data_IF_346273582935
#
_entry.id   IF_346273582935
#
_cell.length_a   1.000
_cell.length_b   1.000
_cell.length_c   1.000
_cell.angle_alpha   90.00
_cell.angle_beta   90.00
_cell.angle_gamma   90.00
#
_symmetry.space_group_name_H-M   'P 1'
#
loop_
_entity.id
_entity.type
_entity.pdbx_description
1 polymer ?
#
# COMPACT_ATOMS: atom_id res chain seq x y z
N UNK A 1 -79.05 -7.83 -0.83
CA UNK A 1 -78.02 -8.39 -1.93
C UNK A 1 -77.14 -6.48 -1.74
N UNK A 2 -76.16 -7.11 -0.89
CA UNK A 2 -74.64 -6.00 -1.21
C UNK A 2 -75.03 -4.63 -1.82
N UNK A 3 -74.61 -3.50 -1.16
CA UNK A 3 -74.54 -2.59 -1.29
C UNK A 3 -72.86 -2.05 -1.13
N UNK A 4 -72.06 -1.98 -1.50
CA UNK A 4 -71.30 -1.57 -1.77
C UNK A 4 -70.21 -0.19 -1.67
N UNK A 5 -69.42 0.06 -0.05
CA UNK A 5 -68.78 1.57 0.12
C UNK A 5 -67.91 1.43 -1.12
N UNK A 6 -67.87 2.56 -1.73
CA UNK A 6 -66.19 2.95 -2.33
C UNK A 6 -65.87 4.38 -1.47
N UNK A 7 -65.01 4.34 -0.50
CA UNK A 7 -64.45 5.05 -0.07
C UNK A 7 -62.69 5.99 -0.86
N UNK A 8 -63.31 6.71 -1.85
CA UNK A 8 -61.67 7.35 -2.30
C UNK A 8 -60.60 7.30 -1.00
N UNK A 9 -59.56 7.09 -1.10
CA UNK A 9 -58.35 7.51 -0.14
C UNK A 9 -57.76 8.32 -1.29
N UNK A 10 -57.37 9.77 -1.12
CA UNK A 10 -56.84 10.51 -1.87
C UNK A 10 -54.61 9.83 -1.38
N UNK A 11 -53.98 10.06 -2.29
CA UNK A 11 -52.66 9.76 -2.19
C UNK A 11 -52.05 11.10 -2.01
N UNK A 12 -51.16 11.71 -1.19
CA UNK A 12 -50.61 12.78 -1.18
C UNK A 12 -49.18 11.97 -1.01
N UNK A 13 -48.64 12.66 -2.06
CA UNK A 13 -47.09 12.48 -2.79
C UNK A 13 -46.45 13.12 -1.99
N UNK A 14 -45.68 13.39 -0.95
CA UNK A 14 -45.47 13.78 -0.56
C UNK A 14 -43.75 14.31 -1.04
N UNK A 15 -42.80 14.47 -1.86
CA UNK A 15 -41.91 15.13 -2.24
C UNK A 15 -41.03 15.24 -1.47
N UNK A 16 -39.72 14.58 -0.94
CA UNK A 16 -38.41 14.68 -0.15
C UNK A 16 -38.29 15.36 -1.22
N UNK A 17 -37.46 16.56 -1.50
CA UNK A 17 -36.19 17.30 -2.02
C UNK A 17 -35.15 16.81 -1.28
N UNK A 18 -34.06 15.98 -1.36
CA UNK A 18 -32.89 16.17 -0.78
C UNK A 18 -31.89 17.01 -1.79
N UNK A 19 -31.88 18.23 -0.78
CA UNK A 19 -30.77 19.29 -1.02
C UNK A 19 -29.21 18.65 -0.98
N UNK A 20 -29.30 18.13 -2.12
CA UNK A 20 -27.47 17.57 -2.39
C UNK A 20 -26.88 19.03 -2.04
N UNK A 21 -26.33 19.55 -0.95
CA UNK A 21 -25.25 20.84 -0.92
C UNK A 21 -23.84 20.59 -1.55
N UNK A 22 -23.82 20.70 -2.85
CA UNK A 22 -22.65 20.51 -3.52
C UNK A 22 -21.77 21.01 -2.83
N UNK A 23 -21.14 20.91 -1.56
CA UNK A 23 -19.81 21.87 -1.56
C UNK A 23 -18.64 22.21 -2.91
N UNK A 24 -18.73 22.32 -3.57
CA UNK A 24 -17.85 22.53 -4.44
C UNK A 24 -16.79 23.76 -3.94
N UNK A 25 -16.10 23.21 -3.24
CA UNK A 25 -14.50 24.21 -3.03
C UNK A 25 -13.92 23.79 -4.27
N UNK A 26 -13.69 24.76 -5.03
CA UNK A 26 -12.54 24.77 -5.70
C UNK A 26 -11.19 24.98 -5.13
N UNK A 27 -10.76 23.52 -4.63
CA UNK A 27 -9.57 24.00 -3.90
C UNK A 27 -8.48 24.16 -5.24
N UNK A 28 -7.88 24.91 -5.54
CA UNK A 28 -7.20 25.09 -6.46
C UNK A 28 -5.77 24.70 -6.25
N UNK A 29 -5.54 23.49 -7.28
CA UNK A 29 -4.27 23.03 -6.63
C UNK A 29 -2.70 23.89 -6.17
N UNK A 30 -3.08 25.15 -6.79
CA UNK A 30 -1.78 25.92 -6.43
C UNK A 30 -1.67 26.14 -5.11
N UNK A 31 -2.36 26.40 -4.09
CA UNK A 31 -2.52 25.84 -3.05
C UNK A 31 -1.78 25.02 -2.05
N UNK A 32 -1.87 23.95 -2.82
CA UNK A 32 -1.12 22.90 -1.80
C UNK A 32 0.70 22.90 -2.33
N UNK A 33 1.49 22.97 -1.25
CA UNK A 33 2.68 23.01 -1.24
C UNK A 33 3.32 21.44 -1.58
N UNK A 34 3.08 20.37 -2.54
CA UNK A 34 3.13 19.44 -3.30
C UNK A 34 3.93 19.76 -4.05
N UNK A 35 5.13 18.72 -4.50
CA UNK A 35 5.67 18.46 -5.53
C UNK A 35 5.14 18.49 -6.80
N UNK A 36 5.31 19.26 -7.84
CA UNK A 36 4.66 19.41 -9.59
C UNK A 36 5.62 18.89 -10.55
N UNK A 37 7.13 19.22 -10.36
CA UNK A 37 8.04 18.89 -11.30
C UNK A 37 9.69 18.14 -10.31
N UNK A 38 10.71 18.03 -11.26
CA UNK A 38 11.87 17.12 -10.90
C UNK A 38 12.47 18.32 -9.54
N UNK A 39 12.58 19.71 -9.73
CA UNK A 39 12.97 20.62 -8.84
C UNK A 39 12.68 20.38 -7.43
N UNK A 40 11.48 20.51 -7.45
CA UNK A 40 10.48 20.72 -6.04
C UNK A 40 10.56 18.78 -5.80
N UNK A 41 10.74 18.34 -6.30
CA UNK A 41 11.07 16.31 -6.13
C UNK A 41 12.24 16.52 -5.02
N UNK A 42 13.25 17.09 -6.26
CA UNK A 42 14.71 16.69 -5.15
C UNK A 42 14.54 17.23 -4.22
N UNK A 43 14.16 18.61 -4.05
CA UNK A 43 13.68 19.14 -2.92
C UNK A 43 13.46 18.24 -1.84
N UNK A 44 12.11 17.93 -1.49
CA UNK A 44 11.11 16.84 -1.28
C UNK A 44 12.20 15.54 -0.84
N UNK A 45 13.01 15.01 -1.55
CA UNK A 45 14.00 14.05 -1.88
C UNK A 45 15.22 14.07 -0.50
N UNK A 46 15.62 15.56 -0.71
CA UNK A 46 16.72 15.85 0.20
C UNK A 46 15.89 16.09 1.87
N UNK A 47 14.92 16.53 1.84
CA UNK A 47 13.74 16.96 3.01
C UNK A 47 13.89 15.63 3.85
N UNK A 48 13.05 14.66 3.13
CA UNK A 48 12.95 13.07 3.92
C UNK A 48 13.88 12.19 3.59
N UNK A 49 15.19 12.32 2.97
CA UNK A 49 16.35 11.41 3.65
C UNK A 49 16.53 11.01 4.70
N UNK A 50 16.93 9.83 4.79
CA UNK A 50 17.10 9.21 6.37
C UNK A 50 18.59 8.41 6.04
N UNK A 51 19.33 9.37 4.75
CA UNK A 51 20.79 8.61 4.65
C UNK A 51 21.68 9.03 5.84
N UNK A 52 22.13 8.09 6.43
CA UNK A 52 22.68 8.28 7.48
C UNK A 52 22.43 8.36 9.21
N UNK A 53 20.80 8.40 9.37
CA UNK A 53 20.34 8.12 10.12
C UNK A 53 20.53 7.21 11.50
N UNK A 54 20.68 6.01 10.77
CA UNK A 54 21.10 4.63 11.72
C UNK A 54 22.09 4.55 11.51
N UNK A 55 23.06 5.22 10.71
CA UNK A 55 24.94 4.94 10.43
C UNK A 55 25.28 4.82 9.20
N UNK A 56 26.10 4.70 8.23
CA UNK A 56 26.54 4.63 7.16
C UNK A 56 26.80 3.50 6.20
N UNK A 57 26.51 2.40 7.34
CA UNK A 57 26.89 0.79 6.84
C UNK A 57 25.08 0.29 7.17
N UNK A 58 24.63 1.00 7.49
CA UNK A 58 22.83 0.63 7.69
C UNK A 58 22.02 0.44 6.33
N UNK A 59 21.18 -0.88 6.65
CA UNK A 59 20.91 -1.41 5.35
C UNK A 59 19.26 -2.32 5.33
N UNK A 60 19.15 -1.43 6.99
CA UNK A 60 17.54 -1.73 7.50
C UNK A 60 16.62 -0.92 7.37
N UNK A 61 17.21 0.43 7.02
CA UNK A 61 16.29 1.75 6.69
C UNK A 61 15.16 2.02 8.07
N UNK A 62 14.12 1.96 7.42
CA UNK A 62 12.76 2.72 8.98
C UNK A 62 12.80 1.26 9.35
N UNK A 63 12.84 -0.04 9.05
CA UNK A 63 12.89 -1.43 9.51
C UNK A 63 13.55 -1.02 10.90
N UNK A 64 14.67 0.02 11.39
CA UNK A 64 15.13 -0.02 12.39
C UNK A 64 14.49 0.67 13.84
N UNK A 65 12.89 1.17 13.16
CA UNK A 65 11.85 1.92 13.81
C UNK A 65 11.59 0.58 14.83
N UNK A 66 11.23 -0.61 13.91
CA UNK A 66 10.83 -1.58 14.83
C UNK A 66 11.26 -2.11 15.88
N UNK A 67 11.32 -1.22 17.04
CA UNK A 67 11.96 -1.88 18.41
C UNK A 67 11.25 -3.03 18.91
N UNK A 68 12.21 -3.94 20.10
CA UNK A 68 11.66 -4.64 20.97
C UNK A 68 10.49 -4.21 21.54
N UNK A 69 10.01 -3.46 21.98
CA UNK A 69 9.24 -2.39 22.59
C UNK A 69 8.07 -2.24 21.74
N UNK A 70 8.39 -2.01 20.35
CA UNK A 70 6.88 -1.71 19.56
C UNK A 70 6.62 -3.41 19.29
N UNK A 71 7.33 -4.18 18.83
CA UNK A 71 6.71 -5.65 19.04
C UNK A 71 5.98 -6.56 20.08
N UNK A 72 5.87 -5.91 21.71
CA UNK A 72 5.63 -5.92 22.62
C UNK A 72 4.38 -5.65 22.31
N UNK A 73 3.97 -4.59 21.59
CA UNK A 73 2.84 -3.35 21.90
C UNK A 73 2.25 -3.93 20.82
N UNK A 74 2.38 -4.32 19.43
CA UNK A 74 1.70 -5.61 18.47
C UNK A 74 1.10 -6.56 19.03
N UNK A 75 2.03 -7.39 19.88
CA UNK A 75 1.60 -8.92 20.48
C UNK A 75 0.22 -8.24 21.12
N UNK A 76 0.00 -7.24 21.89
CA UNK A 76 -0.46 -6.79 22.97
C UNK A 76 -2.23 -6.42 22.09
N UNK A 77 -2.54 -6.36 20.59
CA UNK A 77 -3.26 -6.00 20.22
C UNK A 77 -4.00 -7.40 19.81
N UNK A 78 -3.15 -8.56 20.20
CA UNK A 78 -3.94 -9.73 19.88
C UNK A 78 -5.07 -10.13 20.94
N UNK A 79 -6.34 -9.78 20.66
CA UNK A 79 -7.57 -10.11 21.23
C UNK A 79 -8.23 -10.92 20.66
N UNK A 80 -8.79 -11.34 19.37
CA UNK A 80 -9.38 -11.88 18.98
C UNK A 80 -8.97 -12.97 17.87
N UNK A 81 -7.44 -13.32 18.11
CA UNK A 81 -6.98 -14.25 17.26
C UNK A 81 -7.59 -14.44 16.31
N UNK A 82 -8.24 -13.80 15.21
CA UNK A 82 -8.82 -13.72 14.01
C UNK A 82 -7.73 -13.54 13.11
N UNK A 83 -6.80 -13.93 11.98
CA UNK A 83 -5.92 -14.23 11.03
C UNK A 83 -6.59 -13.76 9.77
N UNK A 84 -5.64 -12.48 9.19
CA UNK A 84 -5.80 -12.92 7.74
C UNK A 84 -4.97 -12.48 7.37
N UNK A 85 -5.20 -12.89 6.41
CA UNK A 85 -3.92 -13.26 4.20
C UNK A 85 -4.14 -11.69 4.38
N UNK A 86 -2.76 -11.04 3.96
CA UNK A 86 -2.88 -10.02 3.41
C UNK A 86 -2.37 -10.51 1.89
N UNK A 87 -1.92 -11.64 1.59
CA UNK A 87 -1.61 -11.68 -0.08
C UNK A 87 -2.69 -12.45 -0.87
N UNK A 88 -3.13 -11.72 -2.12
CA UNK A 88 -3.93 -12.94 -2.85
C UNK A 88 -2.91 -14.04 -3.14
N UNK A 89 -3.70 -15.02 -4.45
CA UNK A 89 -3.13 -15.88 -5.11
C UNK A 89 -2.61 -15.44 -6.06
N UNK A 90 -1.32 -16.00 -6.40
CA UNK A 90 -0.51 -15.55 -7.55
C UNK A 90 -0.92 -15.64 -8.92
N UNK A 91 -0.85 -14.68 -10.06
CA UNK A 91 -1.59 -14.85 -11.06
C UNK A 91 -1.09 -15.68 -12.08
N UNK A 92 -1.58 -16.52 -12.71
CA UNK A 92 -0.88 -17.10 -13.59
C UNK A 92 -1.24 -17.20 -14.94
N UNK A 93 -2.29 -16.80 -15.16
CA UNK A 93 -2.62 -16.45 -16.80
C UNK A 93 -2.20 -15.37 -17.06
N UNK A 94 -2.24 -14.81 -18.18
CA UNK A 94 -1.77 -13.39 -18.84
C UNK A 94 -3.32 -12.14 -18.88
N UNK A 95 -2.83 -11.62 -18.07
CA UNK A 95 -4.11 -10.35 -18.24
C UNK A 95 -3.76 -8.78 -18.54
N UNK A 96 -4.25 -7.97 -18.39
CA UNK A 96 -4.12 -6.76 -18.80
C UNK A 96 -3.62 -6.20 -17.50
N UNK A 97 -3.83 -6.49 -16.60
CA UNK A 97 -3.01 -6.10 -14.95
C UNK A 97 -2.15 -7.13 -14.72
N UNK A 98 -1.93 -7.95 -15.60
CA UNK A 98 -0.78 -9.46 -15.54
C UNK A 98 -0.25 -9.72 -16.92
N UNK A 99 0.69 -8.60 -17.62
CA UNK A 99 1.12 -8.89 -19.20
C UNK A 99 1.87 -10.38 -18.82
N UNK A 100 2.49 -10.38 -18.21
CA UNK A 100 4.22 -11.03 -19.04
C UNK A 100 3.46 -12.65 -17.95
N UNK A 101 2.63 -13.05 -17.02
CA UNK A 101 2.30 -13.66 -16.34
C UNK A 101 3.45 -14.19 -15.40
N UNK A 102 3.15 -13.57 -14.17
CA UNK A 102 3.70 -13.55 -12.75
C UNK A 102 3.99 -14.69 -12.15
N UNK A 103 3.44 -15.83 -12.62
CA UNK A 103 3.82 -16.69 -11.74
C UNK A 103 3.54 -18.05 -12.89
N UNK A 104 4.66 -19.39 -12.61
CA UNK A 104 4.58 -20.40 -13.10
C UNK A 104 4.67 -21.41 -11.67
N UNK A 105 3.88 -22.71 -11.67
CA UNK A 105 3.89 -23.89 -10.58
C UNK A 105 3.73 -25.15 -12.15
N UNK A 106 5.07 -25.85 -11.48
CA UNK A 106 5.19 -27.12 -11.90
C UNK A 106 5.50 -28.04 -10.89
N UNK A 107 4.30 -29.29 -10.57
CA UNK A 107 4.44 -30.08 -9.71
C UNK A 107 5.25 -31.38 -10.64
N UNK A 108 5.81 -32.09 -10.03
CA UNK A 108 7.14 -33.37 -10.85
C UNK A 108 5.93 -33.92 -10.40
N UNK A 109 5.74 -35.01 -11.45
CA UNK A 109 5.33 -36.09 -11.50
C UNK A 109 5.24 -37.35 -10.34
N UNK A 110 6.11 -37.34 -9.78
CA UNK A 110 6.20 -38.17 -8.48
C UNK A 110 5.51 -37.77 -7.67
N UNK A 111 4.67 -36.51 -7.68
CA UNK A 111 3.71 -35.76 -6.55
C UNK A 111 4.77 -35.13 -5.39
N UNK A 112 5.65 -35.03 -4.90
CA UNK A 112 6.19 -34.94 -4.26
C UNK A 112 7.85 -33.52 -4.44
N UNK A 113 7.44 -32.46 -5.43
CA UNK A 113 8.41 -31.88 -5.65
C UNK A 113 7.53 -30.81 -6.04
N UNK A 114 8.15 -29.83 -6.41
CA UNK A 114 7.24 -28.47 -7.03
C UNK A 114 8.03 -27.45 -7.54
N UNK A 115 8.55 -26.90 -8.37
CA UNK A 115 9.09 -26.03 -8.65
C UNK A 115 8.49 -24.69 -8.79
N UNK A 116 8.18 -23.29 -8.28
CA UNK A 116 8.22 -22.63 -8.26
C UNK A 116 8.47 -21.18 -8.44
N UNK A 117 8.00 -20.28 -9.93
CA UNK A 117 8.86 -19.30 -10.20
C UNK A 117 7.51 -18.06 -9.92
N UNK A 118 8.50 -17.06 -9.56
CA UNK A 118 7.91 -15.52 -9.21
C UNK A 118 8.59 -14.98 -10.46
N UNK A 119 7.82 -14.12 -11.20
CA UNK A 119 8.07 -12.69 -12.02
C UNK A 119 7.41 -11.59 -11.13
N UNK A 120 8.06 -11.07 -10.19
CA UNK A 120 7.47 -9.95 -9.40
C UNK A 120 8.12 -8.64 -9.51
N UNK A 121 7.46 -7.51 -8.96
CA UNK A 121 7.54 -5.93 -9.46
C UNK A 121 6.21 -5.61 -11.04
N UNK A 122 5.70 -6.94 -10.80
CA UNK A 122 4.31 -6.24 -11.84
C UNK A 122 3.02 -6.15 -10.75
N UNK A 123 1.91 -6.41 -11.00
CA UNK A 123 0.68 -6.55 -10.34
C UNK A 123 0.22 -7.73 -9.97
N UNK A 124 0.78 -8.75 -10.71
CA UNK A 124 0.17 -10.16 -10.51
C UNK A 124 0.80 -11.24 -9.33
N UNK A 125 1.33 -10.39 -8.37
CA UNK A 125 1.69 -10.88 -7.30
C UNK A 125 1.83 -9.99 -5.88
N UNK A 126 1.50 -10.48 -5.03
CA UNK A 126 1.48 -9.56 -3.67
C UNK A 126 2.84 -10.21 -2.91
N UNK A 127 3.40 -8.76 -3.10
CA UNK A 127 5.36 -8.90 -2.90
C UNK A 127 5.75 -7.79 -1.92
N UNK A 128 6.86 -7.75 -1.51
CA UNK A 128 7.87 -6.64 -0.77
C UNK A 128 9.07 -6.27 -1.86
N UNK A 129 9.03 -4.66 -1.66
CA UNK A 129 10.15 -4.29 -2.68
C UNK A 129 11.12 -4.14 -1.09
N UNK A 130 12.68 -4.44 -1.87
CA UNK A 130 13.92 -4.18 -1.19
C UNK A 130 14.35 -2.85 -1.17
N UNK A 131 15.44 -2.49 -0.04
CA UNK A 131 16.15 -0.99 -0.32
C UNK A 131 16.53 -0.81 -1.41
N UNK A 132 16.98 -2.03 -2.16
CA UNK A 132 17.73 -1.86 -3.73
C UNK A 132 16.63 -2.16 -4.87
N UNK A 133 15.91 -2.21 -4.73
CA UNK A 133 14.82 -2.32 -5.91
C UNK A 133 14.73 -0.65 -6.73
N UNK A 134 14.95 0.62 -6.28
CA UNK A 134 14.34 2.04 -6.54
C UNK A 134 15.52 2.40 -6.28
N UNK A 135 16.20 3.57 -6.86
CA UNK A 135 17.66 3.90 -7.57
C UNK A 135 17.17 5.52 -7.54
N UNK A 136 17.46 6.57 -7.29
CA UNK A 136 17.98 8.04 -7.79
C UNK A 136 18.71 8.62 -7.69
N UNK A 137 19.37 8.97 -8.74
CA UNK A 137 20.67 10.14 -9.05
C UNK A 137 22.10 9.30 -8.89
N UNK A 138 21.95 7.91 -9.46
CA UNK A 138 22.67 7.13 -9.61
C UNK A 138 22.79 6.29 -8.58
N UNK A 139 22.05 6.63 -6.85
CA UNK A 139 22.20 6.28 -5.67
C UNK A 139 21.30 5.26 -5.33
N UNK A 140 21.31 4.39 -4.16
CA UNK A 140 20.37 3.72 -3.75
C UNK A 140 20.21 4.26 -2.04
N UNK A 141 18.95 3.48 -1.81
CA UNK A 141 19.31 3.93 0.05
C UNK A 141 20.67 4.05 0.52
N UNK A 142 21.06 5.22 1.03
CA UNK A 142 21.89 5.35 2.44
C UNK A 142 23.69 5.60 1.52
N UNK A 143 23.39 6.73 0.54
CA UNK A 143 24.52 7.00 -0.29
C UNK A 143 25.25 5.47 -1.22
N UNK A 144 24.56 4.50 -1.33
CA UNK A 144 24.97 3.14 -2.11
C UNK A 144 24.91 3.67 -3.46
N UNK A 145 26.15 3.50 -4.05
CA UNK A 145 26.20 4.05 -5.19
C UNK A 145 25.25 2.59 -6.43
N UNK A 146 24.28 2.61 -7.38
CA UNK A 146 23.61 1.34 -8.48
C UNK A 146 25.00 0.24 -8.89
N UNK A 147 26.10 0.80 -8.90
CA UNK A 147 26.92 -0.28 -9.12
C UNK A 147 26.94 -1.26 -8.50
N UNK A 148 26.42 -1.14 -6.77
CA UNK A 148 26.76 -2.29 -5.58
C UNK A 148 25.09 -3.31 -6.37
N UNK A 149 24.31 -3.30 -7.70
CA UNK A 149 23.91 -3.59 -8.06
C UNK A 149 23.83 -3.75 -9.40
N UNK A 150 23.86 -5.43 -9.96
CA UNK A 150 24.55 -5.78 -11.02
C UNK A 150 23.31 -7.25 -11.66
N UNK A 151 23.26 -7.46 -12.52
CA UNK A 151 22.17 -8.57 -13.35
C UNK A 151 23.16 -9.73 -12.88
N UNK A 152 24.26 -9.90 -12.70
CA UNK A 152 25.45 -10.86 -12.65
C UNK A 152 25.93 -11.50 -10.59
N UNK A 153 25.46 -10.59 -10.16
CA UNK A 153 25.57 -10.43 -8.35
C UNK A 153 24.41 -9.92 -7.72
N UNK A 154 23.25 -9.53 -8.04
CA UNK A 154 22.13 -8.71 -7.88
C UNK A 154 22.35 -7.83 -7.00
N UNK A 155 21.83 -7.62 -6.09
CA UNK A 155 21.85 -6.70 -4.69
C UNK A 155 22.96 -7.04 -4.26
N UNK A 156 24.04 -6.49 -4.13
CA UNK A 156 25.20 -6.42 -3.12
C UNK A 156 25.09 -6.15 -1.95
N UNK A 157 24.21 -4.70 -2.33
CA UNK A 157 23.63 -4.08 -0.67
C UNK A 157 22.05 -3.90 -0.64
N UNK A 158 21.45 -3.48 0.38
CA UNK A 158 20.12 -2.83 0.56
C UNK A 158 19.03 -4.06 -0.32
N UNK A 159 19.91 -5.87 -0.04
CA UNK A 159 18.87 -6.69 -0.64
C UNK A 159 18.32 -6.94 0.51
N UNK A 160 17.13 -7.92 0.07
CA UNK A 160 15.97 -8.25 0.55
C UNK A 160 16.50 -9.72 2.09
N UNK A 161 17.66 -9.88 2.20
CA UNK A 161 17.48 -10.74 2.94
C UNK A 161 18.66 -10.01 4.19
N UNK A 162 18.64 -8.90 4.23
CA UNK A 162 18.52 -7.73 4.97
C UNK A 162 17.18 -7.98 6.64
N UNK A 163 16.31 -8.23 5.65
CA UNK A 163 14.61 -8.60 6.66
C UNK A 163 14.70 -10.34 7.34
N UNK A 164 15.63 -10.92 6.92
CA UNK A 164 15.27 -11.99 7.19
C UNK A 164 15.27 -12.60 8.84
N UNK A 165 15.01 -11.40 9.22
CA UNK A 165 14.83 -11.42 11.15
C UNK A 165 12.91 -11.41 10.89
N UNK A 166 12.48 -11.42 9.82
CA UNK A 166 11.38 -11.15 10.05
C UNK A 166 10.82 -10.02 10.22
N UNK A 167 9.18 -9.19 9.71
CA UNK A 167 8.88 -8.04 10.64
C UNK A 167 7.56 -8.54 11.72
N UNK A 168 7.52 -8.16 12.56
CA UNK A 168 6.84 -8.07 13.54
C UNK A 168 6.60 -6.76 14.19
N UNK A 169 5.47 -6.46 13.91
CA UNK A 169 5.24 -5.05 14.34
C UNK A 169 3.40 -4.33 14.54
N UNK A 170 2.89 -3.31 15.02
CA UNK A 170 1.66 -2.88 14.66
C UNK A 170 1.31 -2.46 13.25
N UNK A 171 -0.06 -3.05 12.59
CA UNK A 171 0.22 -2.36 11.39
C UNK A 171 -1.29 -1.61 11.59
N UNK A 172 -1.72 -0.38 11.03
CA UNK A 172 -2.82 0.66 10.36
C UNK A 172 -3.16 0.23 9.14
N UNK A 173 -4.52 0.17 9.15
CA UNK A 173 -5.51 0.04 7.70
C UNK A 173 -5.90 1.66 7.94
N UNK A 174 -5.83 2.17 6.68
CA UNK A 174 -6.41 3.16 6.05
C UNK A 174 -7.33 2.86 4.85
N UNK A 175 -8.67 2.63 5.01
CA UNK A 175 -9.68 2.43 4.27
C UNK A 175 -10.31 3.48 3.77
N UNK A 176 -9.95 4.06 2.38
CA UNK A 176 -10.13 4.94 1.85
C UNK A 176 -11.82 5.26 0.49
N UNK A 177 -11.68 3.95 0.30
CA UNK A 177 -13.35 3.69 0.17
C UNK A 177 -14.08 3.84 0.97
N UNK A 178 -14.42 3.58 2.20
CA UNK A 178 -15.03 3.57 3.51
C UNK A 178 -15.01 5.02 3.71
N UNK A 179 -14.06 5.60 3.72
CA UNK A 179 -14.15 7.49 3.77
C UNK A 179 -14.76 7.63 3.03
N UNK A 180 -14.33 7.66 1.68
CA UNK A 180 -15.54 8.04 0.82
C UNK A 180 -16.98 7.74 0.58
N UNK A 181 -16.96 6.63 1.23
CA UNK A 181 -18.24 5.81 0.75
C UNK A 181 -18.68 4.63 0.01
N UNK A 182 -17.79 4.56 -0.72
CA UNK A 182 -17.71 4.15 -2.37
C UNK A 182 -16.44 2.53 -2.11
N UNK A 183 -17.18 2.04 -3.26
CA UNK A 183 -17.00 0.30 -3.08
C UNK A 183 -15.59 0.25 -3.48
N UNK A 184 -14.85 1.15 -3.88
CA UNK A 184 -13.31 1.55 -4.46
C UNK A 184 -12.80 2.93 -5.12
N UNK A 185 -11.75 3.07 -5.06
CA UNK A 185 -11.19 4.34 -6.04
C UNK A 185 -11.13 4.21 -7.34
N UNK A 186 -11.58 4.99 -8.04
CA UNK A 186 -11.42 5.09 -9.80
C UNK A 186 -10.07 5.15 -9.85
N UNK A 187 -9.32 4.91 -11.20
CA UNK A 187 -8.58 4.64 -11.42
C UNK A 187 -7.49 6.41 -11.45
N UNK A 188 -6.36 6.22 -11.27
CA UNK A 188 -5.75 7.77 -11.24
C UNK A 188 -6.49 8.64 -10.14
N UNK A 189 -7.05 8.16 -8.97
CA UNK A 189 -7.95 8.71 -8.00
C UNK A 189 -6.37 9.12 -6.81
N UNK A 190 -6.34 10.32 -6.77
CA UNK A 190 -5.06 10.69 -5.74
C UNK A 190 -5.34 10.67 -4.04
N UNK A 191 -4.73 10.50 -3.09
CA UNK A 191 -4.99 10.31 -2.02
C UNK A 191 -3.68 11.13 -1.50
N UNK A 192 -4.63 12.15 -0.63
CA UNK A 192 -3.77 13.20 0.19
C UNK A 192 -3.98 13.04 1.87
N UNK A 193 -3.10 13.63 2.12
CA UNK A 193 -2.50 13.41 3.52
C UNK A 193 -4.22 13.69 4.39
N UNK A 194 -5.24 14.84 3.62
CA UNK A 194 -6.24 15.35 4.20
C UNK A 194 -7.63 14.07 4.39
N UNK A 195 -7.41 12.98 3.03
CA UNK A 195 -7.88 12.01 3.02
C UNK A 195 -7.18 10.91 4.42
N UNK A 196 -6.32 10.98 4.73
CA UNK A 196 -5.46 9.88 5.54
C UNK A 196 -6.09 10.46 6.83
N UNK A 197 -5.96 11.63 7.38
CA UNK A 197 -6.19 12.11 8.63
C UNK A 197 -7.94 12.50 8.98
N UNK A 198 -8.53 12.68 7.83
CA UNK A 198 -9.99 12.14 8.16
C UNK A 198 -10.54 10.89 8.28
N UNK A 199 -9.47 10.05 7.40
CA UNK A 199 -9.63 8.46 7.89
C UNK A 199 -9.52 7.98 9.27
N UNK A 200 -8.02 8.87 9.56
CA UNK A 200 -7.97 8.31 11.03
C UNK A 200 -8.84 8.88 12.53
N UNK A 201 -9.64 10.35 11.60
CA UNK A 201 -10.35 10.42 12.83
C UNK A 201 -11.39 10.03 12.63
N UNK A 202 -11.95 9.43 11.87
CA UNK A 202 -13.15 8.15 11.87
C UNK A 202 -12.69 7.35 12.19
N UNK A 203 -12.04 6.44 12.00
CA UNK A 203 -11.73 5.34 12.03
C UNK A 203 -11.09 5.75 14.67
N UNK A 204 -10.78 6.31 14.89
CA UNK A 204 -10.34 6.41 15.95
C UNK A 204 -9.21 5.89 16.16
N UNK A 205 -8.36 6.18 15.16
CA UNK A 205 -6.80 5.29 15.28
C UNK A 205 -5.73 6.25 15.12
N UNK A 206 -4.85 6.05 15.33
CA UNK A 206 -3.64 6.91 14.75
C UNK A 206 -2.39 5.90 14.62
N UNK A 207 -1.42 6.74 13.76
CA UNK A 207 0.29 6.08 13.03
C UNK A 207 1.03 6.80 14.25
N UNK A 208 2.54 5.47 14.22
CA UNK A 208 3.06 6.08 15.26
C UNK A 208 4.44 5.46 14.73
N UNK A 209 5.63 5.69 15.48
CA UNK A 209 6.88 5.50 15.31
C UNK A 209 6.86 3.86 15.01
N UNK A 210 7.24 3.43 13.96
CA UNK A 210 7.59 1.93 13.60
C UNK A 210 6.48 1.06 13.05
N UNK A 211 5.13 1.65 13.04
CA UNK A 211 3.66 1.09 12.38
C UNK A 211 3.92 1.39 10.96
N UNK A 212 3.25 -0.15 10.43
CA UNK A 212 3.19 -0.19 8.91
C UNK A 212 2.00 0.49 8.43
N UNK A 213 1.60 0.92 7.71
CA UNK A 213 0.47 1.54 6.93
C UNK A 213 -0.07 0.56 5.82
N UNK A 214 -1.34 -0.15 5.55
CA UNK A 214 -2.11 -0.43 4.52
C UNK A 214 -2.76 0.42 4.37
N UNK A 215 -2.59 1.06 2.70
CA UNK A 215 -3.61 1.74 2.12
C UNK A 215 -4.45 1.03 1.18
N UNK A 216 -5.55 0.80 1.70
CA UNK A 216 -7.08 0.45 0.20
C UNK A 216 -7.35 1.08 -0.73
N UNK A 217 -7.21 0.93 -1.63
CA UNK A 217 -8.06 1.59 -2.61
C UNK A 217 -9.12 1.12 -3.22
N UNK A 218 -9.45 -0.37 -2.78
CA UNK A 218 -10.43 -1.31 -3.56
C UNK A 218 -10.22 -2.06 -4.58
N UNK A 219 -8.98 -2.01 -5.29
CA UNK A 219 -8.09 -2.36 -6.41
C UNK A 219 -9.29 -4.02 -6.69
N UNK A 220 -8.88 -5.02 -5.58
CA UNK A 220 -9.76 -5.81 -6.02
C UNK A 220 -11.05 -6.24 -6.05
N UNK A 221 -11.72 -5.56 -5.02
CA UNK A 221 -13.09 -5.13 -5.34
C UNK A 221 -13.58 -3.96 -6.37
N UNK A 222 -12.69 -3.58 -7.14
CA UNK A 222 -12.91 -2.68 -8.70
C UNK A 222 -12.97 -4.33 -9.89
N UNK A 223 -11.72 -4.70 -9.18
CA UNK A 223 -11.51 -5.91 -10.88
C UNK A 223 -12.41 -6.96 -10.83
N UNK A 224 -13.01 -7.64 -9.70
CA UNK A 224 -14.11 -8.06 -9.15
C UNK A 224 -15.32 -7.57 -10.09
N UNK A 225 -15.85 -6.00 -10.04
CA UNK A 225 -17.06 -5.63 -10.58
C UNK A 225 -16.59 -5.42 -11.91
N UNK A 226 -15.57 -4.94 -12.44
CA UNK A 226 -15.45 -4.87 -14.00
C UNK A 226 -14.58 -5.27 -14.69
N UNK A 227 -14.00 -6.44 -14.00
CA UNK A 227 -13.00 -6.58 -15.01
C UNK A 227 -11.28 -6.22 -14.88
N UNK A 228 -10.62 -7.24 -15.45
CA UNK A 228 -8.94 -6.51 -14.85
C UNK A 228 -8.89 -5.36 -16.22
N UNK A 229 -7.98 -4.48 -15.53
CA UNK A 229 -7.42 -3.10 -16.33
C UNK A 229 -6.05 -2.92 -16.36
N UNK A 230 -5.62 -1.93 -17.35
CA UNK A 230 -4.14 -1.47 -17.47
C UNK A 230 -4.26 -0.89 -16.09
N UNK A 231 -3.39 -1.57 -15.24
CA UNK A 231 -2.86 -0.66 -13.53
C UNK A 231 -1.34 0.12 -14.23
N UNK A 232 -0.59 -0.02 -14.44
CA UNK A 232 0.50 0.62 -14.74
C UNK A 232 -0.28 1.98 -15.55
N UNK A 233 0.39 3.17 -15.23
CA UNK A 233 0.29 4.49 -15.81
C UNK A 233 -1.11 5.00 -15.20
N UNK A 234 -2.16 3.71 -14.73
CA UNK A 234 -3.77 4.27 -14.77
C UNK A 234 -4.10 3.76 -12.69
N UNK A 235 -3.61 3.64 -11.94
CA UNK A 235 -3.94 3.24 -10.64
C UNK A 235 -4.16 4.51 -9.49
N UNK A 236 -5.26 4.31 -8.51
CA UNK A 236 -4.86 4.77 -7.80
C UNK A 236 -4.14 5.24 -6.51
N UNK A 237 -3.90 5.67 -5.78
CA UNK A 237 -2.63 5.44 -4.72
C UNK A 237 -2.69 6.77 -4.15
N UNK A 238 -1.52 6.61 -2.88
CA UNK A 238 -1.37 7.81 -2.26
C UNK A 238 -0.05 8.93 -3.43
N UNK A 239 -0.29 10.74 -3.10
CA UNK A 239 0.48 11.52 -4.18
C UNK A 239 1.93 11.57 -3.25
N UNK A 240 2.41 11.99 -3.67
CA UNK A 240 4.11 12.44 -3.46
C UNK A 240 4.32 13.34 -2.53
N UNK A 241 3.33 13.75 -2.39
CA UNK A 241 3.26 14.87 -0.62
C UNK A 241 2.87 14.36 0.65
N UNK A 242 2.51 12.87 -0.10
CA UNK A 242 1.99 12.08 1.26
C UNK A 242 3.64 11.94 2.30
N UNK A 243 4.30 11.92 1.95
CA UNK A 243 5.82 11.09 1.74
C UNK A 243 6.61 11.97 3.22
N UNK A 244 5.84 13.16 2.94
CA UNK A 244 6.19 13.78 4.41
C UNK A 244 5.86 13.77 5.48
N UNK A 245 4.36 13.56 5.36
CA UNK A 245 3.34 13.07 6.91
C UNK A 245 3.86 11.38 6.95
N UNK A 246 3.95 10.68 5.99
CA UNK A 246 5.24 9.40 6.63
C UNK A 246 6.51 9.44 7.51
N UNK A 247 6.88 10.23 6.80
CA UNK A 247 8.41 10.63 7.92
C UNK A 247 8.62 11.09 9.07
N UNK A 248 7.26 12.12 9.26
CA UNK A 248 7.06 12.66 10.27
C UNK A 248 6.57 11.85 11.40
N UNK A 249 5.67 10.85 11.07
CA UNK A 249 5.41 9.99 12.44
C UNK A 249 6.33 8.46 12.17
N UNK A 250 7.21 8.45 11.82
CA UNK A 250 8.32 7.24 11.59
C UNK A 250 7.71 6.19 11.16
N UNK A 251 6.93 5.98 10.30
CA UNK A 251 6.32 4.83 9.85
C UNK A 251 7.52 3.75 8.82
N UNK A 252 7.01 2.79 9.32
CA UNK A 252 8.52 1.57 9.21
C UNK A 252 8.23 1.25 7.84
N UNK A 253 7.34 0.28 7.01
CA UNK A 253 6.84 0.09 5.97
C UNK A 253 5.77 0.86 5.60
N UNK A 254 5.67 0.88 4.09
CA UNK A 254 4.21 1.31 3.59
C UNK A 254 3.73 0.49 2.67
N UNK A 255 2.48 0.11 2.65
CA UNK A 255 1.60 -1.41 1.96
C UNK A 255 0.62 -0.81 1.19
N UNK A 256 0.05 -0.71 -0.36
CA UNK A 256 -1.01 -0.82 -0.81
C UNK A 256 -1.68 -2.50 -1.45
N UNK A 257 -2.64 -1.65 -1.76
CA UNK A 257 -3.54 -2.82 -2.76
C UNK A 257 -2.85 -2.95 -4.37
N UNK A 258 -2.57 -1.76 -4.89
CA UNK A 258 -2.03 -1.62 -5.86
C UNK A 258 -0.22 -1.22 -5.86
N UNK A 259 0.15 -0.75 -6.91
CA UNK A 259 1.64 -0.22 -6.77
C UNK A 259 1.85 1.19 -6.06
N UNK A 260 1.33 1.37 -4.80
CA UNK A 260 0.89 2.65 -3.95
C UNK A 260 1.10 3.96 -4.42
N UNK A 261 1.96 4.51 -5.36
CA UNK A 261 1.54 5.49 -5.92
C UNK A 261 0.12 6.14 -7.01
N UNK A 262 0.17 7.13 -6.70
CA UNK A 262 -1.18 7.42 -7.92
C UNK A 262 -0.53 7.37 -9.40
N UNK A 263 -1.60 6.76 -10.20
CA UNK A 263 -0.72 6.91 -11.98
C UNK A 263 -1.55 7.03 -12.76
N UNK A 264 -1.45 8.10 -13.25
CA UNK A 264 -0.50 8.72 -13.58
C UNK A 264 0.00 9.63 -12.38
N UNK A 265 1.59 9.81 -12.67
CA UNK A 265 2.02 10.64 -11.68
C UNK A 265 1.72 12.54 -11.98
N UNK A 266 1.36 12.41 -10.72
CA UNK A 266 1.44 14.30 -10.73
C UNK A 266 2.27 14.99 -10.55
N UNK A 267 3.52 14.33 -10.54
CA UNK A 267 5.03 14.92 -10.66
C UNK A 267 5.94 14.73 -11.92
N UNK A 268 6.32 15.86 -12.45
CA UNK A 268 6.59 15.97 -14.12
C UNK A 268 7.47 15.09 -14.17
N UNK A 269 8.08 14.49 -15.14
CA UNK A 269 9.50 13.84 -15.74
C UNK A 269 9.28 12.55 -14.62
N UNK A 270 8.57 12.66 -13.12
CA UNK A 270 9.16 11.31 -12.44
C UNK A 270 8.28 10.25 -12.49
N UNK A 271 8.33 9.31 -12.74
CA UNK A 271 7.46 8.15 -12.68
C UNK A 271 6.36 7.71 -11.77
N UNK A 272 7.54 7.23 -10.41
CA UNK A 272 7.06 6.82 -9.35
C UNK A 272 7.55 7.46 -8.42
N UNK A 273 7.26 8.50 -8.17
CA UNK A 273 7.50 9.47 -7.10
C UNK A 273 7.86 9.12 -5.83
N UNK A 274 6.68 8.54 -5.01
CA UNK A 274 6.66 7.50 -3.83
C UNK A 274 7.46 6.52 -3.53
N UNK A 275 7.34 5.81 -4.40
CA UNK A 275 8.24 4.56 -4.73
C UNK A 275 9.85 5.04 -4.63
N UNK A 276 10.41 6.16 -5.13
CA UNK A 276 11.21 6.72 -4.84
C UNK A 276 11.69 7.26 -3.74
N UNK A 277 10.98 8.44 -3.40
CA UNK A 277 11.17 8.65 -2.00
C UNK A 277 11.15 7.64 -0.69
N UNK A 278 10.25 6.87 -0.80
CA UNK A 278 10.26 5.60 0.08
C UNK A 278 11.34 4.50 0.08
N UNK A 279 11.90 4.22 -0.61
CA UNK A 279 12.59 3.52 -1.34
C UNK A 279 14.27 4.17 -0.99
N UNK A 280 14.76 5.11 -2.11
CA UNK A 280 15.72 5.65 -2.13
C UNK A 280 16.27 7.14 -1.24
N UNK A 281 15.26 7.54 -0.65
CA UNK A 281 14.91 8.30 0.06
C UNK A 281 14.95 8.26 1.71
N UNK A 282 14.13 7.76 2.11
CA UNK A 282 14.04 7.23 3.74
C UNK A 282 14.09 5.84 3.77
N UNK A 283 14.42 4.92 3.18
CA UNK A 283 14.79 3.58 3.36
C UNK A 283 13.80 2.73 3.60
N UNK A 284 12.54 2.77 3.06
CA UNK A 284 11.46 2.36 3.74
C UNK A 284 10.81 1.25 2.76
N UNK A 285 10.85 -0.18 2.78
CA UNK A 285 10.76 -1.40 2.03
C UNK A 285 8.97 -1.09 1.72
N UNK A 286 8.56 -1.55 0.66
CA UNK A 286 6.98 -1.30 0.09
C UNK A 286 6.56 -2.50 0.04
N UNK A 287 5.22 -2.79 0.57
CA UNK A 287 4.38 -4.12 0.23
C UNK A 287 3.27 -4.00 -1.03
N UNK A 288 3.62 -3.94 -2.24
CA UNK A 288 2.68 -3.96 -2.85
C UNK A 288 1.89 -4.96 -3.67
N UNK A 289 1.06 -4.69 -3.81
CA UNK A 289 -0.17 -5.30 -4.65
C UNK A 289 -0.65 -6.62 -3.48
N UNK A 290 -0.68 -5.66 -2.30
CA UNK A 290 -1.70 -6.78 -1.01
C UNK A 290 -3.15 -6.96 -1.15
N UNK A 291 -3.97 -8.11 -1.22
CA UNK A 291 -5.38 -8.29 -0.76
C UNK A 291 -5.67 -7.61 0.32
N UNK A 292 -6.19 -6.73 0.42
CA UNK A 292 -6.92 -5.70 1.81
C UNK A 292 -8.56 -5.83 2.02
N UNK A 293 -8.86 -6.63 1.10
CA UNK A 293 -10.32 -6.71 1.17
C UNK A 293 -11.07 -7.39 2.79
N UNK A 294 -10.12 -8.57 2.58
CA UNK A 294 -10.62 -9.47 3.70
C UNK A 294 -10.35 -9.07 5.19
N UNK A 295 -9.06 -8.17 4.97
CA UNK A 295 -8.83 -7.31 6.22
C UNK A 295 -9.75 -5.86 6.79
N UNK A 296 -10.07 -4.89 5.32
CA UNK A 296 -10.86 -4.17 5.59
C UNK A 296 -12.38 -4.76 6.37
N UNK A 297 -12.86 -5.52 5.79
CA UNK A 297 -14.32 -6.50 6.18
C UNK A 297 -13.85 -6.76 8.01
N UNK A 298 -13.08 -7.16 7.79
CA UNK A 298 -12.35 -8.12 9.46
C UNK A 298 -12.27 -6.51 10.52
N UNK A 299 -11.79 -5.44 9.76
CA UNK A 299 -11.71 -4.43 10.77
C UNK A 299 -12.85 -3.80 11.19
N UNK A 300 -13.62 -3.83 10.15
CA UNK A 300 -15.09 -3.29 10.01
C UNK A 300 -15.62 -4.03 10.89
N UNK A 301 -15.60 -5.57 11.16
CA UNK A 301 -16.33 -6.35 11.47
C UNK A 301 -15.73 -6.03 13.47
N UNK A 302 -14.93 -6.02 13.32
CA UNK A 302 -14.32 -5.80 15.09
C UNK A 302 -14.01 -4.33 15.72
N UNK A 303 -14.72 -3.50 14.51
CA UNK A 303 -14.24 -1.67 14.90
C UNK A 303 -13.15 -1.46 15.32
N UNK A 304 -11.98 -2.12 14.71
CA UNK A 304 -10.24 -2.00 15.50
C UNK A 304 -9.58 -2.02 13.80
N UNK A 305 -9.12 -0.90 13.48
CA UNK A 305 -8.19 -0.82 12.64
C UNK A 305 -6.25 -0.64 12.36
N UNK A 306 -6.38 -1.14 13.61
CA UNK A 306 -5.15 -1.80 13.89
C UNK A 306 -5.02 -3.44 14.46
N UNK A 307 -3.77 -3.68 14.12
CA UNK A 307 -3.23 -4.98 14.51
C UNK A 307 -2.24 -5.72 14.44
N UNK A 308 -1.57 -6.33 15.01
CA UNK A 308 -0.07 -7.10 15.05
C UNK A 308 -0.36 -7.80 13.61
N UNK A 309 0.82 -7.14 13.09
CA UNK A 309 1.52 -7.41 11.36
C UNK A 309 2.22 -8.93 12.22
N UNK A 310 2.64 -9.65 11.16
CA UNK A 310 3.98 -10.59 11.05
C UNK A 310 3.60 -10.74 9.59
N UNK A 311 5.07 -10.77 8.46
CA UNK A 311 5.62 -10.91 7.68
C UNK A 311 6.98 -10.90 7.72
N UNK A 312 7.11 -12.22 6.67
CA UNK A 312 8.70 -12.58 6.56
C UNK A 312 8.76 -13.29 5.27
N UNK A 313 9.74 -12.27 4.45
CA UNK A 313 10.29 -11.83 3.11
C UNK A 313 11.05 -13.19 3.20
N UNK A 314 11.41 -14.09 2.30
CA UNK A 314 11.83 -15.19 1.66
C UNK A 314 13.53 -14.78 1.35
N UNK A 315 14.82 -14.68 2.52
CA UNK A 315 16.05 -13.77 2.63
C UNK A 315 16.79 -14.59 0.90
N UNK A 316 16.13 -14.47 -0.44
CA UNK A 316 17.41 -14.24 -1.39
C UNK A 316 18.52 -13.50 -1.55
N UNK A 317 19.68 -13.60 -1.30
CA UNK A 317 20.72 -13.03 -1.05
C UNK A 317 20.79 -12.58 -2.53
N UNK A 318 21.15 -10.96 -2.90
CA UNK A 318 20.95 -10.48 -3.96
C UNK A 318 19.88 -9.87 -4.32
N UNK A 319 18.66 -10.06 -4.09
CA UNK A 319 17.07 -10.02 -4.20
C UNK A 319 16.34 -9.07 -4.27
N UNK A 320 15.90 -8.21 -5.01
CA UNK A 320 15.09 -6.52 -5.12
C UNK A 320 13.77 -6.83 -4.51
N UNK A 321 13.47 -7.93 -3.83
CA UNK A 321 12.33 -8.04 -3.00
C UNK A 321 12.04 -9.06 -2.68
N UNK A 322 10.55 -10.14 -1.90
CA UNK A 322 10.28 -11.36 -2.42
C UNK A 322 8.95 -11.26 -2.34
N UNK A 323 8.41 -12.28 -3.19
CA UNK A 323 6.31 -12.80 -2.75
C UNK A 323 6.48 -13.73 -1.43
N UNK A 324 5.64 -12.73 -0.36
CA UNK A 324 4.96 -13.31 0.56
C UNK A 324 3.67 -13.23 1.14
N UNK A 325 3.27 -13.21 2.39
CA UNK A 325 1.88 -13.49 2.53
C UNK A 325 2.15 -12.96 3.89
N UNK A 326 1.83 -11.31 4.32
CA UNK A 326 1.60 -10.90 5.51
C UNK A 326 0.50 -11.52 6.28
N UNK A 327 0.24 -11.72 7.37
CA UNK A 327 -0.68 -12.05 8.19
C UNK A 327 -0.97 -10.53 9.30
N UNK A 328 -2.07 -10.29 8.89
CA UNK A 328 -2.77 -9.33 10.42
C UNK A 328 -3.09 -9.94 11.12
N UNK A 329 -3.33 -10.34 12.58
CA UNK A 329 -3.90 -10.82 13.68
C UNK A 329 -4.44 -9.75 14.48
N UNK A 330 -5.64 -10.07 14.47
CA UNK A 330 -6.12 -9.42 15.55
C UNK A 330 -6.81 -9.92 17.39
#
# INVERSE_FOLDING_TARGET
MTRKWTTASAVAAAAIAVIIAACSGADTQEDRNFPRNAEEFDALFQEVSNAGRWGADDELGTANLITPDKVREAAGLVQSGITVSLAHSPMPDEAVDNPDSAFNHTMSESLTSDTIEFTYHGYGVSHIDSLCHFAYNGLLYNNVPTSASSAEEGCTKNDISNLQQGIVTRGVLLDIPRLKGVPYLEPSEAIYVEDIEAWLEQAGTTVGSGDVIFIRTGRWARRAAEGPWQLSGNSAGIHASVVRWIRERDVSFVGSDAATDVQPSLVEDVNLPVHTLLIAAMGTDIFDNMDLEALAETAAAENRWEFMLTAAPIPVIGGTGSPLNPIAIF
#
